data_IF_593164869961
#
_entry.id   IF_593164869961
#
_cell.length_a   1.000
_cell.length_b   1.000
_cell.length_c   1.000
_cell.angle_alpha   90.00
_cell.angle_beta   90.00
_cell.angle_gamma   90.00
#
_symmetry.space_group_name_H-M   'P 1'
#
loop_
_entity.id
_entity.type
_entity.pdbx_description
1 polymer ?
#
# COMPACT_ATOMS: atom_id res chain seq x y z
N UNK A 1 55.37 13.27 -7.60
CA UNK A 1 54.09 13.34 -6.99
C UNK A 1 52.88 13.88 -8.39
N UNK A 2 52.13 12.90 -8.67
CA UNK A 2 52.00 12.26 -9.84
C UNK A 2 50.43 13.19 -9.73
N UNK A 3 50.10 14.21 -10.59
CA UNK A 3 48.26 14.60 -10.50
C UNK A 3 47.53 14.34 -10.95
N UNK A 4 46.51 13.37 -10.53
CA UNK A 4 45.52 12.82 -11.43
C UNK A 4 44.64 13.79 -11.55
N UNK A 5 44.21 14.18 -12.62
CA UNK A 5 43.39 15.32 -13.13
C UNK A 5 42.32 14.23 -13.34
N UNK A 6 41.10 14.20 -12.66
CA UNK A 6 39.84 13.10 -13.12
C UNK A 6 38.66 14.04 -13.72
N UNK A 7 38.73 14.64 -15.27
CA UNK A 7 37.94 15.73 -16.02
C UNK A 7 36.64 14.37 -15.99
N UNK A 8 35.49 15.08 -15.16
CA UNK A 8 34.41 14.39 -15.38
C UNK A 8 33.62 14.80 -16.57
N UNK A 9 33.72 13.95 -17.61
CA UNK A 9 32.87 14.07 -18.79
C UNK A 9 31.57 14.32 -18.62
N UNK A 10 30.67 15.41 -18.94
CA UNK A 10 29.45 16.04 -18.88
C UNK A 10 28.78 15.46 -19.62
N UNK A 11 27.70 14.41 -19.67
CA UNK A 11 26.99 13.59 -20.63
C UNK A 11 26.19 14.84 -21.35
N UNK A 12 26.44 14.93 -22.27
CA UNK A 12 24.98 15.78 -22.82
C UNK A 12 24.13 15.28 -22.84
N UNK A 13 22.47 15.52 -22.97
CA UNK A 13 21.43 14.89 -23.07
C UNK A 13 21.40 14.25 -24.49
N UNK A 14 20.84 13.23 -24.93
CA UNK A 14 21.09 12.85 -26.07
C UNK A 14 19.60 13.67 -27.12
N UNK A 15 20.08 14.27 -28.13
CA UNK A 15 18.78 14.91 -29.06
C UNK A 15 18.20 14.24 -29.12
N UNK A 16 18.17 13.22 -29.43
CA UNK A 16 17.17 11.80 -29.08
C UNK A 16 15.63 11.69 -28.12
N UNK A 17 16.20 12.13 -27.01
CA UNK A 17 16.04 11.91 -25.66
C UNK A 17 14.54 13.56 -25.63
N UNK A 18 15.46 14.95 -26.34
CA UNK A 18 14.15 16.19 -26.28
C UNK A 18 13.43 15.62 -27.49
N UNK A 19 13.71 15.02 -28.78
CA UNK A 19 12.60 14.79 -29.35
C UNK A 19 11.46 13.99 -28.77
N UNK A 20 12.06 12.76 -28.21
CA UNK A 20 10.51 11.63 -27.47
C UNK A 20 9.98 12.96 -26.35
N UNK A 21 10.63 13.70 -25.48
CA UNK A 21 9.95 14.98 -24.56
C UNK A 21 8.71 15.98 -25.44
N UNK A 22 9.37 16.13 -26.70
CA UNK A 22 8.42 17.07 -27.56
C UNK A 22 7.36 16.08 -28.03
N UNK A 23 7.43 15.44 -28.02
CA UNK A 23 6.19 13.76 -28.34
C UNK A 23 5.33 13.89 -27.78
N UNK A 24 5.63 13.63 -26.54
CA UNK A 24 4.81 13.25 -24.89
C UNK A 24 4.23 14.58 -25.09
N UNK A 25 4.73 15.59 -24.92
CA UNK A 25 3.84 17.09 -24.77
C UNK A 25 2.68 17.65 -25.59
N UNK A 26 3.15 17.20 -26.82
CA UNK A 26 2.23 16.91 -28.05
C UNK A 26 1.07 16.00 -28.04
N UNK A 27 1.59 14.94 -27.37
CA UNK A 27 0.46 13.76 -27.25
C UNK A 27 -0.55 13.92 -26.32
N UNK A 28 -0.05 14.79 -24.72
CA UNK A 28 -0.44 15.16 -23.66
C UNK A 28 -1.55 16.45 -24.15
N UNK A 29 -0.99 17.23 -24.70
CA UNK A 29 -1.77 18.46 -25.33
C UNK A 29 -2.83 18.18 -25.86
N UNK A 30 -2.80 17.08 -26.39
CA UNK A 30 -3.90 16.71 -27.77
C UNK A 30 -4.61 16.07 -26.82
N UNK A 31 -4.48 15.07 -26.10
CA UNK A 31 -5.48 14.44 -25.10
C UNK A 31 -5.87 15.50 -24.26
N UNK A 32 -5.81 16.72 -23.58
CA UNK A 32 -6.56 17.73 -22.54
C UNK A 32 -7.18 18.50 -23.88
N UNK A 33 -7.36 18.70 -25.30
CA UNK A 33 -7.86 19.41 -26.00
C UNK A 33 -9.27 18.34 -26.82
N UNK A 34 -9.12 16.94 -26.63
CA UNK A 34 -10.04 16.29 -27.39
C UNK A 34 -10.77 15.73 -25.82
N UNK A 35 -10.94 15.91 -24.97
CA UNK A 35 -11.82 15.22 -23.89
C UNK A 35 -12.57 16.08 -24.14
N UNK A 36 -14.12 15.59 -24.16
CA UNK A 36 -15.18 16.17 -24.23
C UNK A 36 -15.41 17.11 -22.90
N UNK A 37 -15.64 17.76 -22.72
CA UNK A 37 -16.51 18.57 -21.61
C UNK A 37 -17.71 17.58 -20.71
N UNK A 38 -17.65 17.57 -19.24
CA UNK A 38 -18.37 16.60 -18.76
C UNK A 38 -19.71 17.32 -18.97
N UNK A 39 -20.97 17.05 -19.49
CA UNK A 39 -22.07 17.03 -19.38
C UNK A 39 -22.80 17.55 -18.28
N UNK A 40 -23.22 19.07 -18.31
CA UNK A 40 -23.66 19.30 -17.02
C UNK A 40 -24.91 18.52 -16.38
N UNK A 41 -24.97 18.14 -14.99
CA UNK A 41 -25.56 17.15 -14.48
C UNK A 41 -26.64 18.11 -14.41
N UNK A 42 -27.96 17.77 -14.51
CA UNK A 42 -29.41 18.68 -14.48
C UNK A 42 -29.46 19.12 -13.03
N UNK A 43 -29.46 19.68 -12.11
CA UNK A 43 -29.76 20.69 -10.95
C UNK A 43 -31.12 19.41 -10.65
N UNK A 44 -31.49 19.19 -9.46
CA UNK A 44 -32.35 18.62 -8.63
C UNK A 44 -33.51 19.76 -8.64
N UNK A 45 -34.55 19.74 -8.47
CA UNK A 45 -35.69 21.12 -8.22
C UNK A 45 -35.73 21.04 -6.80
N UNK A 46 -36.15 22.03 -6.40
CA UNK A 46 -36.35 23.05 -5.35
C UNK A 46 -37.46 22.05 -4.84
N UNK A 47 -37.27 21.59 -3.43
CA UNK A 47 -38.58 21.45 -2.98
C UNK A 47 -38.87 22.69 -1.47
N UNK A 48 -39.16 23.24 -1.92
CA UNK A 48 -39.68 24.30 -0.58
C UNK A 48 -41.43 23.78 -0.72
N UNK A 49 -41.63 23.87 0.79
CA UNK A 49 -42.62 23.52 1.41
C UNK A 49 -43.25 22.28 2.55
N UNK A 50 -43.03 22.68 3.45
CA UNK A 50 -43.86 22.69 4.47
C UNK A 50 -43.14 22.48 6.04
N UNK A 51 -43.39 23.67 6.55
CA UNK A 51 -43.80 23.63 8.32
C UNK A 51 -44.72 22.88 8.60
N UNK A 52 -44.28 22.41 9.84
CA UNK A 52 -44.66 21.97 10.94
C UNK A 52 -44.38 21.31 12.44
N UNK A 53 -43.80 22.07 13.19
CA UNK A 53 -43.71 21.94 14.70
C UNK A 53 -44.73 21.76 15.35
N UNK A 54 -44.81 21.30 16.90
CA UNK A 54 -43.62 21.54 17.58
C UNK A 54 -43.93 20.26 18.32
N UNK A 55 -42.72 19.61 19.09
CA UNK A 55 -42.97 18.98 20.60
C UNK A 55 -41.56 18.41 20.93
N UNK A 56 -40.99 19.02 21.84
CA UNK A 56 -40.10 18.76 23.08
C UNK A 56 -39.68 17.02 23.68
N UNK A 57 -38.46 16.57 23.40
CA UNK A 57 -38.43 16.11 24.63
C UNK A 57 -36.92 15.80 24.74
N UNK A 58 -36.41 16.87 25.64
CA UNK A 58 -34.77 16.55 26.14
C UNK A 58 -34.38 15.13 26.61
N UNK A 59 -33.57 14.45 26.14
CA UNK A 59 -33.14 13.46 26.71
C UNK A 59 -31.54 14.08 26.97
N UNK A 60 -30.95 13.25 28.06
CA UNK A 60 -29.61 14.13 28.15
C UNK A 60 -28.90 13.19 27.55
N UNK A 61 -27.89 13.67 26.38
CA UNK A 61 -26.88 12.70 25.65
C UNK A 61 -26.08 12.10 26.67
N UNK A 62 -25.58 11.27 26.98
CA UNK A 62 -24.10 10.44 27.88
C UNK A 62 -23.51 10.10 27.23
N UNK A 63 -22.49 11.25 27.77
CA UNK A 63 -21.21 11.18 27.12
C UNK A 63 -20.21 10.03 27.27
N UNK A 64 -20.56 9.10 27.61
CA UNK A 64 -20.32 7.48 27.73
C UNK A 64 -19.81 6.85 27.00
N UNK A 65 -21.11 6.98 25.77
CA UNK A 65 -21.31 6.08 24.50
C UNK A 65 -20.25 6.40 23.93
N UNK A 66 -20.00 7.77 23.69
CA UNK A 66 -18.98 8.00 22.39
C UNK A 66 -17.44 6.96 22.18
N UNK A 67 -16.75 7.21 23.83
CA UNK A 67 -15.80 6.11 23.89
C UNK A 67 -15.53 5.17 23.71
N UNK A 68 -16.70 4.69 24.05
CA UNK A 68 -16.75 2.83 23.58
C UNK A 68 -16.73 2.77 22.46
N UNK A 69 -17.47 3.05 21.51
CA UNK A 69 -17.28 2.53 20.05
C UNK A 69 -16.39 3.17 19.23
N UNK A 70 -15.53 4.18 19.79
CA UNK A 70 -14.27 4.28 19.05
C UNK A 70 -13.43 3.20 19.27
N UNK A 71 -12.97 3.05 20.55
CA UNK A 71 -12.52 1.70 20.99
C UNK A 71 -12.54 -0.08 21.00
N UNK A 72 -14.00 0.03 20.45
CA UNK A 72 -14.41 -1.25 20.02
C UNK A 72 -13.99 -1.48 18.30
N UNK A 73 -14.38 -0.02 17.22
CA UNK A 73 -13.33 -0.31 16.22
C UNK A 73 -12.13 -0.62 16.19
N UNK A 74 -10.98 0.01 17.04
CA UNK A 74 -9.77 0.19 17.31
C UNK A 74 -9.09 -1.58 17.49
N UNK A 75 -10.39 -1.73 18.44
CA UNK A 75 -10.00 -3.75 18.70
C UNK A 75 -10.33 -4.68 17.27
N UNK A 76 -11.58 -4.05 16.61
CA UNK A 76 -12.21 -4.68 15.10
C UNK A 76 -10.91 -4.47 14.21
N UNK A 77 -10.30 -3.26 13.79
CA UNK A 77 -9.03 -3.07 13.57
C UNK A 77 -7.66 -3.76 13.39
N UNK A 78 -7.80 -3.94 14.95
CA UNK A 78 -6.40 -4.66 15.32
C UNK A 78 -6.71 -6.29 15.38
N UNK A 79 -7.79 -6.90 15.27
CA UNK A 79 -8.14 -8.16 14.55
C UNK A 79 -7.97 -8.75 13.23
N UNK A 80 -8.06 -8.28 12.48
CA UNK A 80 -8.06 -7.78 11.37
C UNK A 80 -6.71 -8.15 10.52
N UNK A 81 -5.79 -7.95 11.40
CA UNK A 81 -4.27 -7.60 10.94
C UNK A 81 -3.37 -8.32 12.37
N UNK A 82 -3.62 -9.70 11.63
CA UNK A 82 -2.88 -10.80 12.09
C UNK A 82 -2.64 -12.03 11.37
N UNK A 83 -1.20 -12.27 11.77
CA UNK A 83 -0.07 -13.67 10.72
C UNK A 83 -1.29 -14.38 9.96
N UNK A 84 -2.47 -15.28 10.92
CA UNK A 84 -3.83 -16.16 10.89
C UNK A 84 -4.52 -15.08 9.95
N UNK A 85 -4.59 -14.39 9.97
CA UNK A 85 -5.82 -13.26 9.00
C UNK A 85 -5.57 -13.18 7.60
N UNK A 86 -4.07 -13.17 7.58
CA UNK A 86 -3.10 -13.10 6.55
C UNK A 86 -2.77 -14.03 5.43
N UNK A 87 -2.54 -15.60 6.39
CA UNK A 87 -2.43 -16.93 5.81
C UNK A 87 -3.44 -17.00 5.55
N UNK A 88 -4.85 -16.84 6.01
CA UNK A 88 -6.30 -17.22 5.77
C UNK A 88 -6.60 -16.34 4.44
N UNK A 89 -5.90 -15.10 3.94
CA UNK A 89 -5.86 -14.21 3.14
C UNK A 89 -5.68 -15.06 1.51
N UNK A 90 -4.02 -15.23 2.00
CA UNK A 90 -3.28 -16.12 1.24
C UNK A 90 -3.65 -17.33 0.36
N UNK A 91 -4.69 -17.84 1.30
CA UNK A 91 -4.84 -19.18 0.91
C UNK A 91 -6.64 -19.22 0.39
N UNK A 92 -7.13 -18.40 -0.17
CA UNK A 92 -8.27 -18.15 -0.65
C UNK A 92 -8.01 -18.19 -1.60
N UNK A 93 -9.03 -18.25 -3.12
CA UNK A 93 -8.79 -18.23 -4.26
C UNK A 93 -7.97 -16.65 -5.07
N UNK A 94 -6.88 -16.67 -5.68
CA UNK A 94 -6.29 -15.78 -6.65
C UNK A 94 -6.85 -15.14 -7.11
N UNK A 95 -8.19 -15.94 -7.93
CA UNK A 95 -8.89 -14.82 -8.60
C UNK A 95 -9.87 -14.06 -8.57
N UNK A 96 -10.18 -14.27 -7.06
CA UNK A 96 -11.06 -13.70 -6.26
C UNK A 96 -10.79 -11.93 -6.47
N UNK A 97 -12.11 -11.64 -6.47
CA UNK A 97 -12.09 -9.61 -6.80
C UNK A 97 -10.96 -9.33 -5.49
N UNK A 98 -10.25 -8.39 -6.09
CA UNK A 98 -9.47 -7.50 -4.80
C UNK A 98 -8.66 -8.55 -4.04
N UNK A 99 -8.36 -9.51 -4.26
CA UNK A 99 -7.49 -10.66 -3.76
C UNK A 99 -5.89 -9.90 -3.56
N UNK A 100 -5.45 -9.77 -4.20
CA UNK A 100 -4.18 -9.71 -3.88
C UNK A 100 -3.85 -7.50 -3.56
N UNK A 101 -4.87 -6.88 -3.73
CA UNK A 101 -5.26 -5.65 -2.76
C UNK A 101 -5.75 -6.00 -1.28
N UNK A 102 -6.45 -6.91 -1.19
CA UNK A 102 -7.09 -7.33 0.15
C UNK A 102 -5.58 -7.49 1.05
N UNK A 103 -4.78 -9.13 0.25
CA UNK A 103 -3.74 -9.26 0.88
C UNK A 103 -2.78 -8.39 1.32
N UNK A 104 -2.44 -7.29 0.32
CA UNK A 104 -1.46 -6.28 0.58
C UNK A 104 -1.67 -5.38 1.88
N UNK A 105 -3.40 -5.07 1.54
CA UNK A 105 -4.15 -4.40 3.08
C UNK A 105 -3.19 -5.02 4.47
N UNK A 106 -3.86 -6.01 4.49
CA UNK A 106 -3.49 -6.92 5.53
C UNK A 106 -1.98 -7.22 5.73
N UNK A 107 -1.29 -7.68 5.15
CA UNK A 107 0.07 -7.75 5.09
C UNK A 107 0.94 -6.01 5.46
N UNK A 108 0.50 -5.04 5.10
CA UNK A 108 0.65 -3.20 5.74
C UNK A 108 0.42 -3.08 6.90
N UNK A 109 -0.95 -3.42 7.40
CA UNK A 109 -1.65 -2.99 8.61
C UNK A 109 -0.38 -4.02 9.85
N UNK A 110 -0.34 -5.33 9.43
CA UNK A 110 0.86 -6.42 9.90
C UNK A 110 1.75 -5.75 10.36
N UNK A 111 3.01 -5.42 9.61
CA UNK A 111 4.27 -5.25 9.51
C UNK A 111 4.32 -3.26 9.98
N UNK A 112 3.01 -2.62 9.71
CA UNK A 112 3.05 -1.50 10.40
C UNK A 112 3.10 -1.65 12.09
N UNK A 113 1.84 -2.71 12.80
CA UNK A 113 1.98 -2.78 14.00
C UNK A 113 3.22 -3.36 14.48
N UNK A 114 3.83 -4.26 13.78
CA UNK A 114 5.10 -5.26 13.86
C UNK A 114 6.25 -4.00 14.24
N UNK A 115 6.52 -2.96 13.74
CA UNK A 115 7.28 -1.77 13.47
C UNK A 115 7.34 -1.14 15.08
N UNK A 116 6.26 -1.68 15.64
CA UNK A 116 5.76 -0.62 17.21
C UNK A 116 6.85 -1.53 18.21
N UNK A 117 7.08 -2.84 18.35
CA UNK A 117 7.89 -4.00 18.76
C UNK A 117 8.78 -3.29 19.03
N UNK A 118 9.56 -3.44 20.51
CA UNK A 118 10.40 -3.35 21.11
C UNK A 118 11.78 -3.46 20.43
N UNK A 119 11.88 -4.99 20.32
CA UNK A 119 12.87 -5.49 19.29
C UNK A 119 13.47 -5.07 18.10
N UNK A 120 12.55 -4.71 17.24
CA UNK A 120 12.12 -4.63 15.68
C UNK A 120 12.09 -2.85 15.62
N UNK A 121 12.30 -2.14 16.74
CA UNK A 121 12.10 -0.48 16.41
C UNK A 121 13.49 -0.09 16.49
N UNK A 122 13.77 0.84 15.16
CA UNK A 122 14.81 1.65 15.09
C UNK A 122 14.49 2.18 13.77
N UNK A 123 15.35 3.60 13.90
CA UNK A 123 15.25 4.59 12.63
C UNK A 123 15.11 3.81 10.94
N UNK A 124 15.96 2.83 10.98
CA UNK A 124 16.13 2.15 9.53
C UNK A 124 14.51 1.60 9.31
N UNK A 125 13.81 0.79 10.15
CA UNK A 125 12.74 -0.10 10.24
C UNK A 125 11.55 1.20 10.01
N UNK A 126 12.02 2.29 11.15
CA UNK A 126 10.41 3.36 11.16
C UNK A 126 10.69 4.02 9.67
N UNK A 127 12.04 4.29 8.66
CA UNK A 127 11.91 4.62 7.32
C UNK A 127 11.20 3.80 6.67
N UNK A 128 11.05 2.67 6.61
CA UNK A 128 10.60 1.68 5.49
C UNK A 128 9.13 0.89 5.86
N UNK A 129 8.49 1.69 7.16
CA UNK A 129 7.58 1.78 7.47
C UNK A 129 6.89 3.14 6.94
N UNK A 130 7.60 4.21 6.87
CA UNK A 130 6.69 5.44 6.29
C UNK A 130 6.70 5.30 4.92
N UNK A 131 8.22 4.47 4.26
CA UNK A 131 7.96 4.20 2.38
C UNK A 131 6.62 3.54 2.62
N UNK A 132 6.83 2.43 2.88
CA UNK A 132 5.30 1.09 2.97
C UNK A 132 4.08 1.74 2.61
N UNK A 133 3.84 2.72 4.18
CA UNK A 133 2.58 3.46 4.23
C UNK A 133 2.51 4.53 3.13
N UNK A 134 3.48 5.37 2.54
CA UNK A 134 3.66 6.33 0.99
C UNK A 134 3.02 5.38 0.20
N UNK A 135 3.61 3.62 0.05
CA UNK A 135 3.66 3.22 -1.25
C UNK A 135 2.11 2.80 -0.91
N UNK A 136 1.45 2.62 -0.16
CA UNK A 136 0.10 2.36 -0.08
C UNK A 136 -1.26 3.27 0.18
N UNK A 137 -0.86 4.26 0.05
CA UNK A 137 -1.72 5.24 0.47
C UNK A 137 -2.55 5.42 -0.39
N UNK A 138 -1.97 5.02 -1.87
CA UNK A 138 -2.87 5.19 -2.95
C UNK A 138 -3.79 4.00 -3.50
N UNK A 139 -3.61 2.56 -2.60
CA UNK A 139 -4.10 1.56 -3.15
C UNK A 139 -5.85 1.10 -3.56
N UNK A 140 -6.51 2.44 -2.58
CA UNK A 140 -7.66 2.82 -2.93
C UNK A 140 -8.30 3.68 -4.02
N UNK A 141 -7.18 3.94 -4.76
CA UNK A 141 -7.44 4.71 -6.17
C UNK A 141 -8.21 3.29 -7.66
N UNK A 142 -8.66 3.77 -8.25
CA UNK A 142 -8.90 3.13 -9.69
C UNK A 142 -7.63 3.21 -10.71
N UNK A 143 -7.44 1.56 -10.84
CA UNK A 143 -6.16 1.45 -11.20
C UNK A 143 -4.60 1.86 -10.90
N UNK A 144 -4.88 2.07 -9.20
CA UNK A 144 -3.79 1.76 -8.57
C UNK A 144 -2.75 0.47 -8.78
N UNK A 145 -1.49 0.98 -9.44
CA UNK A 145 -0.72 -0.62 -9.24
C UNK A 145 -0.12 -0.52 -7.69
N UNK A 146 -0.15 -2.35 -7.64
CA UNK A 146 -0.07 -2.26 -6.33
C UNK A 146 1.45 -2.85 -6.46
N UNK A 147 2.67 -3.19 -7.14
CA UNK A 147 3.54 -2.94 -7.30
C UNK A 147 4.82 -2.73 -6.39
N UNK A 148 4.41 -0.79 -5.99
CA UNK A 148 5.36 -0.16 -4.98
C UNK A 148 4.97 -0.71 -3.88
N UNK A 149 3.65 -1.33 -2.81
CA UNK A 149 3.40 -1.54 -2.37
C UNK A 149 3.87 -3.34 -1.77
N UNK A 150 3.97 -3.80 -2.60
CA UNK A 150 4.87 -5.22 -2.66
C UNK A 150 6.26 -4.69 -2.46
N UNK A 151 6.87 -4.30 -3.04
CA UNK A 151 8.21 -3.82 -3.23
C UNK A 151 8.62 -2.64 -1.78
N UNK A 152 8.02 -2.61 -1.01
CA UNK A 152 8.31 -1.50 0.24
C UNK A 152 8.07 -2.77 1.44
N UNK A 153 7.04 -3.50 0.85
CA UNK A 153 6.58 -4.47 2.03
C UNK A 153 7.29 -5.30 2.19
N UNK A 154 8.16 -6.10 0.92
CA UNK A 154 9.44 -6.87 1.03
C UNK A 154 10.52 -6.38 1.47
N UNK A 155 10.72 -5.00 1.22
CA UNK A 155 11.87 -4.38 1.89
C UNK A 155 11.89 -4.27 3.44
N UNK A 156 10.55 -3.63 3.88
CA UNK A 156 10.71 -3.89 5.56
C UNK A 156 10.75 -5.13 6.31
N UNK A 157 10.11 -6.25 5.83
CA UNK A 157 10.68 -7.75 6.07
C UNK A 157 12.30 -7.89 6.06
N UNK A 158 12.70 -7.59 5.17
CA UNK A 158 13.68 -7.39 4.36
C UNK A 158 15.04 -7.08 5.96
N UNK A 159 14.28 -5.46 6.26
CA UNK A 159 14.78 -4.92 7.29
C UNK A 159 14.67 -5.31 8.89
N UNK A 160 13.56 -5.82 8.73
CA UNK A 160 13.32 -6.67 10.35
C UNK A 160 14.36 -8.08 10.09
N UNK A 161 14.53 -8.25 9.22
CA UNK A 161 15.35 -9.64 9.25
C UNK A 161 16.73 -9.52 9.28
N UNK A 162 17.44 -8.69 8.81
CA UNK A 162 18.74 -7.79 9.09
C UNK A 162 18.48 -7.16 10.62
N UNK A 163 17.63 -7.22 11.55
CA UNK A 163 17.83 -6.50 12.04
C UNK A 163 18.18 -7.72 13.84
N UNK A 164 16.89 -8.85 13.07
CA UNK A 164 16.57 -8.93 14.57
C UNK A 164 16.80 -11.47 14.02
N UNK A 165 16.23 -11.37 12.72
CA UNK A 165 16.10 -12.62 12.54
C UNK A 165 16.56 -13.33 11.38
N UNK A 166 18.19 -13.63 11.89
CA UNK A 166 19.01 -14.06 10.86
C UNK A 166 18.46 -15.71 9.84
N UNK A 167 17.62 -16.57 10.39
CA UNK A 167 17.47 -17.53 9.94
C UNK A 167 15.81 -16.92 8.66
N UNK A 168 15.59 -15.82 8.64
CA UNK A 168 15.11 -15.81 7.31
C UNK A 168 15.50 -14.98 5.93
N UNK A 169 16.85 -15.02 6.21
CA UNK A 169 17.79 -14.21 5.51
C UNK A 169 16.92 -14.51 3.76
N UNK A 170 16.82 -16.04 3.52
CA UNK A 170 17.05 -16.70 2.47
C UNK A 170 15.11 -16.19 1.96
N UNK A 171 14.36 -16.43 2.49
CA UNK A 171 12.91 -16.45 2.24
C UNK A 171 12.74 -14.77 2.18
N UNK A 172 13.74 -13.76 2.86
CA UNK A 172 13.32 -12.31 2.58
C UNK A 172 13.90 -11.96 1.59
N UNK A 173 15.19 -12.84 1.24
CA UNK A 173 15.76 -12.28 0.14
C UNK A 173 14.84 -12.68 -1.56
N UNK A 174 14.19 -13.82 -1.28
CA UNK A 174 13.15 -14.64 -2.71
C UNK A 174 12.16 -13.44 -2.47
N UNK A 175 11.38 -13.09 -1.62
CA UNK A 175 10.73 -11.90 -1.24
C UNK A 175 10.31 -10.78 -2.27
N UNK A 176 12.04 -10.04 -1.92
CA UNK A 176 12.36 -9.00 -2.54
C UNK A 176 12.53 -9.04 -4.18
N UNK A 177 13.27 -10.15 -4.08
CA UNK A 177 12.89 -10.60 -6.06
C UNK A 177 12.00 -10.59 -6.29
N UNK A 178 10.72 -11.60 -6.01
CA UNK A 178 9.53 -11.78 -6.19
C UNK A 178 8.95 -9.99 -6.29
N UNK A 179 9.28 -9.17 -5.47
CA UNK A 179 8.61 -8.41 -5.42
C UNK A 179 8.95 -7.39 -6.60
N UNK A 180 10.13 -7.45 -6.92
CA UNK A 180 10.62 -6.77 -8.03
C UNK A 180 9.81 -7.30 -9.65
N UNK A 181 9.96 -8.36 -9.44
CA UNK A 181 9.30 -9.26 -10.69
C UNK A 181 7.80 -9.00 -11.17
N UNK A 182 6.71 -8.74 -10.03
CA UNK A 182 5.35 -8.49 -10.03
C UNK A 182 5.18 -7.14 -10.85
N UNK A 183 3.79 -7.25 -11.42
CA UNK A 183 3.57 -6.41 -12.25
C UNK A 183 2.59 -5.55 -11.73
N UNK A 184 2.35 -6.15 -10.54
CA UNK A 184 1.05 -4.93 -9.50
C UNK A 184 -0.30 -5.14 -10.23
N UNK A 185 -0.47 -5.81 -10.98
CA UNK A 185 -1.58 -6.15 -11.63
C UNK A 185 -2.36 -7.81 -11.08
N UNK A 186 -3.18 -7.82 -11.54
CA UNK A 186 -4.31 -9.23 -11.45
C UNK A 186 -5.29 -9.40 -12.23
N UNK A 187 -4.82 -9.09 -13.37
CA UNK A 187 -5.75 -9.21 -14.69
C UNK A 187 -5.56 -10.47 -15.11
N UNK A 188 -4.03 -11.28 -15.61
CA UNK A 188 -3.89 -12.40 -15.78
C UNK A 188 -3.89 -13.58 -14.66
N UNK A 189 -4.19 -14.81 -15.08
CA UNK A 189 -3.77 -16.04 -14.08
C UNK A 189 -2.43 -16.21 -13.55
N UNK A 190 -1.62 -15.97 -14.81
CA UNK A 190 -0.33 -15.56 -14.13
C UNK A 190 -0.27 -14.50 -12.73
N UNK A 191 -0.06 -13.61 -13.22
CA UNK A 191 -0.10 -12.11 -12.13
C UNK A 191 -1.17 -12.82 -11.12
N UNK A 192 -2.41 -13.65 -11.33
CA UNK A 192 -2.92 -13.82 -10.33
C UNK A 192 -1.84 -15.14 -9.08
N UNK A 193 -1.48 -15.67 -9.68
CA UNK A 193 -0.56 -16.81 -9.07
C UNK A 193 0.80 -16.27 -8.22
N UNK A 194 1.47 -15.51 -9.29
CA UNK A 194 2.65 -14.70 -8.50
C UNK A 194 1.72 -13.98 -7.38
N UNK A 195 1.02 -13.49 -7.74
CA UNK A 195 0.47 -12.20 -6.51
C UNK A 195 0.38 -13.34 -5.17
N UNK A 196 -0.47 -14.74 -5.36
CA UNK A 196 -0.42 -15.66 -4.30
C UNK A 196 0.49 -16.30 -3.94
N UNK A 197 1.59 -16.47 -4.60
CA UNK A 197 2.84 -16.71 -4.38
C UNK A 197 4.12 -16.14 -3.60
N UNK A 198 3.74 -14.80 -3.66
CA UNK A 198 4.02 -13.71 -2.96
C UNK A 198 3.60 -13.76 -1.83
N UNK A 199 2.15 -13.57 -1.44
CA UNK A 199 1.28 -13.40 -0.39
C UNK A 199 1.80 -14.47 0.66
N UNK A 200 1.34 -15.65 0.18
CA UNK A 200 2.52 -16.79 0.81
C UNK A 200 3.53 -17.29 1.60
N UNK A 201 4.37 -16.55 0.96
CA UNK A 201 5.70 -16.48 1.56
C UNK A 201 5.43 -15.24 2.27
N UNK A 202 5.33 -14.59 2.28
CA UNK A 202 5.25 -13.07 2.84
C UNK A 202 4.37 -13.43 4.19
N UNK A 203 3.15 -14.26 4.05
CA UNK A 203 2.67 -14.46 4.96
C UNK A 203 3.51 -15.99 6.70
N UNK A 204 4.34 -16.49 5.48
CA UNK A 204 5.12 -17.46 6.49
C UNK A 204 6.36 -16.76 7.00
N UNK A 205 7.08 -15.78 6.23
CA UNK A 205 7.85 -14.83 7.12
C UNK A 205 7.46 -13.70 8.46
N UNK A 206 6.09 -13.58 8.10
CA UNK A 206 5.74 -12.12 8.73
C UNK A 206 4.64 -13.44 10.50
N UNK A 207 4.87 -14.89 10.04
CA UNK A 207 4.71 -15.42 11.48
C UNK A 207 5.89 -15.60 12.09
N UNK A 208 6.57 -15.52 11.31
CA UNK A 208 8.39 -16.04 12.19
C UNK A 208 8.31 -14.35 12.91
N UNK A 209 8.32 -13.41 11.84
CA UNK A 209 8.75 -12.15 12.89
C UNK A 209 7.35 -11.32 14.11
N UNK A 210 6.26 -12.22 13.74
CA UNK A 210 5.36 -12.06 14.79
C UNK A 210 5.58 -12.86 15.99
N UNK A 211 6.67 -13.80 16.15
CA UNK A 211 7.78 -13.94 17.37
C UNK A 211 8.43 -13.45 17.79
N UNK A 212 8.65 -13.27 19.35
CA UNK A 212 10.08 -12.61 19.66
C UNK A 212 11.43 -13.15 19.07
N UNK A 213 11.73 -12.30 18.74
CA UNK A 213 13.73 -12.82 18.48
C UNK A 213 13.94 -12.89 19.75
N UNK A 214 14.66 -14.19 19.63
CA UNK A 214 15.52 -15.68 20.69
C UNK A 214 17.09 -15.04 20.79
#
# INVERSE_FOLDING_TARGET
MADINIQRKKSSPSPWLLVLLAAVALAVGAYFFLRPAPADEPTPPDNTGQETAPADTLAPANPAAAGMADSAAQTADAADYTPATLAAQAATSPAAPNYALHGLQKLTGLLVALCDRDDLRDPTTTEQRDNLTSATSRLGESNASLRPGFVAAAGLIRTMQQKAYPELEGPATDLVRQAGQLSGRSATAAEQQQNQQFLTQAAAAVRVLSEPAQ
#
